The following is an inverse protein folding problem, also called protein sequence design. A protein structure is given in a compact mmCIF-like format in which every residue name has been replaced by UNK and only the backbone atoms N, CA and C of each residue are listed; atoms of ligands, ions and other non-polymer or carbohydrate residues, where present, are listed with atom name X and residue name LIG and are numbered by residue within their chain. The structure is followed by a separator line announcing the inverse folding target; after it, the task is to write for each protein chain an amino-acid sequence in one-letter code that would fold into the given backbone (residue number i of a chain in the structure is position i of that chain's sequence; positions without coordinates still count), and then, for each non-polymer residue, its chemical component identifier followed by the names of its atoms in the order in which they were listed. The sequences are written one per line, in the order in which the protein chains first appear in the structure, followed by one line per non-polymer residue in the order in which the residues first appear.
data_IF_677407081283
#
_entry.id   IF_677407081283
#
_cell.length_a   1.000
_cell.length_b   1.000
_cell.length_c   1.000
_cell.angle_alpha   90.00
_cell.angle_beta   90.00
_cell.angle_gamma   90.00
#
_symmetry.space_group_name_H-M   'P 1'
#
loop_
_entity.id
_entity.type
_entity.pdbx_description
1 polymer ?
#
# COMPACT_ATOMS: atom_id res chain seq x y z
N UNK A 1 9.11 -24.65 -14.94
CA UNK A 1 9.23 -23.28 -16.10
C UNK A 1 8.69 -24.00 -16.95
N UNK A 2 8.17 -25.34 -17.39
CA UNK A 2 7.27 -25.88 -18.62
C UNK A 2 5.53 -25.58 -18.17
N UNK A 3 5.55 -26.22 -16.96
CA UNK A 3 4.29 -26.00 -15.99
C UNK A 3 3.22 -24.16 -16.06
N UNK A 4 4.50 -23.30 -15.35
CA UNK A 4 4.44 -21.81 -15.45
C UNK A 4 3.88 -21.29 -16.98
N UNK A 5 4.90 -21.43 -18.02
CA UNK A 5 4.44 -22.00 -19.59
C UNK A 5 3.16 -22.19 -19.64
N UNK A 6 2.78 -23.55 -19.48
CA UNK A 6 1.45 -23.83 -19.53
C UNK A 6 0.13 -23.26 -19.02
N UNK A 7 0.42 -23.01 -17.83
CA UNK A 7 -0.62 -21.87 -16.77
C UNK A 7 -0.44 -20.36 -17.86
N UNK A 8 0.35 -19.74 -18.27
CA UNK A 8 0.38 -18.51 -18.86
C UNK A 8 -0.04 -18.29 -20.00
N UNK A 9 0.29 -19.68 -20.90
CA UNK A 9 -0.99 -19.94 -22.17
C UNK A 9 -2.65 -20.71 -21.96
N UNK A 10 -2.59 -21.31 -20.28
CA UNK A 10 -4.26 -20.84 -19.97
C UNK A 10 -4.86 -20.20 -19.93
N UNK A 11 -3.93 -18.86 -19.51
CA UNK A 11 -4.64 -18.09 -19.26
C UNK A 11 -4.54 -16.80 -20.21
N UNK A 12 -4.36 -16.75 -21.61
CA UNK A 12 -3.78 -15.97 -22.56
C UNK A 12 -5.01 -17.00 -23.31
N UNK A 13 -5.78 -18.27 -23.09
CA UNK A 13 -6.42 -19.01 -24.12
C UNK A 13 -7.88 -18.77 -23.01
N UNK A 14 -7.80 -17.54 -22.06
CA UNK A 14 -9.42 -17.92 -20.91
C UNK A 14 -9.55 -19.02 -20.71
N UNK A 15 -8.81 -20.20 -20.55
CA UNK A 15 -8.91 -21.66 -20.01
C UNK A 15 -9.25 -21.81 -18.08
N UNK A 16 -8.57 -20.54 -17.76
CA UNK A 16 -8.58 -20.72 -16.31
C UNK A 16 -9.43 -19.44 -16.07
N UNK A 17 -10.01 -19.60 -14.58
CA UNK A 17 -11.14 -18.97 -13.31
C UNK A 17 -10.54 -17.46 -13.52
N UNK A 18 -10.96 -16.19 -13.69
CA UNK A 18 -10.44 -14.91 -13.75
C UNK A 18 -10.27 -14.74 -12.31
N UNK A 19 -9.63 -13.96 -12.31
CA UNK A 19 -8.12 -13.64 -11.08
C UNK A 19 -9.30 -12.68 -10.05
N UNK A 20 -10.04 -12.14 -9.98
CA UNK A 20 -10.82 -11.16 -9.43
C UNK A 20 -11.37 -11.75 -8.01
N UNK A 21 -12.05 -10.79 -7.32
CA UNK A 21 -12.28 -11.70 -5.54
C UNK A 21 -13.67 -11.92 -6.04
N UNK A 22 -14.64 -11.35 -7.32
CA UNK A 22 -16.03 -11.96 -7.14
C UNK A 22 -15.83 -13.01 -8.20
N UNK A 23 -16.86 -13.65 -8.32
CA UNK A 23 -16.91 -14.86 -9.54
C UNK A 23 -17.26 -13.97 -10.48
N UNK A 24 -16.96 -13.92 -12.00
CA UNK A 24 -16.72 -13.79 -13.14
C UNK A 24 -16.54 -11.88 -13.13
N UNK A 25 -15.38 -11.69 -12.05
CA UNK A 25 -14.43 -10.38 -12.22
C UNK A 25 -13.34 -10.91 -12.16
N UNK A 26 -12.43 -9.86 -13.40
CA UNK A 26 -10.79 -9.48 -13.28
C UNK A 26 -10.21 -8.88 -12.32
N UNK A 27 -11.39 -7.94 -11.25
CA UNK A 27 -10.85 -7.03 -10.44
C UNK A 27 -10.30 -6.78 -8.89
N UNK A 28 -8.90 -7.25 -9.07
CA UNK A 28 -7.78 -7.18 -7.77
C UNK A 28 -7.60 -6.58 -6.98
N UNK A 29 -7.81 -5.25 -7.11
CA UNK A 29 -7.36 -3.70 -6.54
C UNK A 29 -9.04 -3.40 -6.15
N UNK A 30 -8.69 -3.19 -4.62
CA UNK A 30 -10.01 -2.81 -3.91
C UNK A 30 -9.68 -1.33 -2.78
N UNK A 31 -10.52 -0.35 -2.80
CA UNK A 31 -9.85 0.48 -1.72
C UNK A 31 -11.32 -0.15 -0.15
N UNK A 32 -10.45 -0.13 0.82
CA UNK A 32 -11.39 -0.71 1.52
C UNK A 32 -11.97 0.15 3.01
N UNK A 33 -13.18 0.07 3.70
CA UNK A 33 -13.43 0.98 4.69
C UNK A 33 -14.12 -0.20 5.50
N UNK A 34 -13.16 -0.28 6.92
CA UNK A 34 -12.80 -1.49 8.04
C UNK A 34 -14.12 -1.09 9.06
N UNK A 35 -14.54 -1.86 9.41
CA UNK A 35 -15.64 -1.87 10.92
C UNK A 35 -14.39 -2.24 11.72
N UNK A 36 -14.94 -1.11 13.21
CA UNK A 36 -13.92 -1.10 14.26
C UNK A 36 -13.43 -2.30 14.89
N UNK A 37 -14.18 -3.49 14.76
CA UNK A 37 -13.77 -4.77 15.16
C UNK A 37 -12.98 -5.61 14.40
N UNK A 38 -12.82 -5.50 13.02
CA UNK A 38 -11.52 -6.25 12.00
C UNK A 38 -10.23 -4.92 12.59
N UNK A 39 -10.95 -3.41 12.48
CA UNK A 39 -9.63 -2.51 12.87
C UNK A 39 -9.08 -3.33 13.77
N UNK A 40 -9.70 -3.31 15.17
CA UNK A 40 -8.77 -3.48 16.25
C UNK A 40 -8.32 -5.36 16.23
N UNK A 41 -8.51 -6.24 15.65
CA UNK A 41 -7.89 -7.09 15.62
C UNK A 41 -6.69 -7.17 14.33
N UNK A 42 -6.68 -6.56 13.96
CA UNK A 42 -5.89 -6.04 12.96
C UNK A 42 -5.13 -5.79 13.32
N UNK A 43 -5.21 -4.47 14.48
CA UNK A 43 -4.23 -3.73 15.23
C UNK A 43 -3.42 -4.19 15.83
N UNK A 44 -3.77 -5.43 16.71
CA UNK A 44 -3.70 -5.92 17.82
C UNK A 44 -2.65 -7.27 16.84
N UNK A 45 -2.86 -8.22 16.04
CA UNK A 45 -1.97 -9.02 15.24
C UNK A 45 -0.89 -8.06 14.76
N UNK A 46 -0.87 -6.79 14.50
CA UNK A 46 0.42 -5.86 13.78
C UNK A 46 1.16 -5.27 14.67
N UNK A 47 0.42 -4.74 16.20
CA UNK A 47 1.47 -4.60 17.31
C UNK A 47 2.21 -5.81 17.91
N UNK A 48 1.57 -7.47 17.95
CA UNK A 48 2.87 -7.61 18.27
C UNK A 48 3.41 -8.34 17.54
N UNK A 49 3.74 -8.05 16.07
CA UNK A 49 5.05 -7.97 15.23
C UNK A 49 5.70 -6.83 15.32
N UNK A 50 5.31 -5.60 15.50
CA UNK A 50 5.92 -4.65 15.58
C UNK A 50 6.62 -4.13 16.83
N UNK A 51 6.73 -4.73 18.21
CA UNK A 51 7.15 -4.78 19.47
C UNK A 51 8.39 -5.26 19.14
N UNK A 52 9.56 -4.43 18.74
CA UNK A 52 10.57 -4.40 19.16
C UNK A 52 10.74 -4.15 20.84
N UNK A 53 10.95 -5.78 21.39
CA UNK A 53 11.55 -5.60 23.20
C UNK A 53 12.37 -4.93 22.93
N UNK A 54 12.05 -4.58 24.30
CA UNK A 54 12.92 -3.35 25.03
C UNK A 54 14.10 -3.87 25.69
N UNK A 55 14.93 -2.69 26.25
CA UNK A 55 16.33 -2.19 25.86
C UNK A 55 17.58 -4.09 25.70
N UNK A 56 18.61 -3.97 24.97
CA UNK A 56 19.02 -5.24 24.12
C UNK A 56 20.11 -4.92 25.72
N UNK A 57 20.18 -6.05 26.19
CA UNK A 57 21.37 -6.56 26.87
C UNK A 57 20.64 -8.39 26.89
N UNK A 58 21.54 -8.70 26.64
CA UNK A 58 22.05 -10.21 26.16
C UNK A 58 21.86 -10.12 24.84
N UNK A 59 23.04 -10.05 24.07
CA UNK A 59 23.30 -10.16 22.46
C UNK A 59 23.74 -11.82 22.79
N UNK A 60 23.11 -12.56 21.69
CA UNK A 60 23.69 -13.72 20.71
C UNK A 60 22.62 -14.88 20.75
N UNK A 61 21.45 -14.34 21.50
CA UNK A 61 20.55 -15.96 21.14
C UNK A 61 19.22 -15.53 20.99
N UNK A 62 19.25 -14.04 20.95
CA UNK A 62 17.80 -13.58 20.97
C UNK A 62 17.54 -13.31 19.52
N UNK A 63 18.14 -13.01 18.28
CA UNK A 63 18.40 -12.86 16.80
C UNK A 63 17.44 -14.19 16.43
N UNK A 64 17.95 -15.05 16.33
CA UNK A 64 16.94 -16.56 16.12
C UNK A 64 15.69 -16.45 16.17
N UNK A 65 15.56 -16.15 18.05
CA UNK A 65 14.35 -16.00 18.58
C UNK A 65 13.26 -14.61 18.12
N UNK A 66 13.74 -13.47 17.81
CA UNK A 66 13.44 -12.54 17.42
C UNK A 66 12.72 -12.72 15.35
N UNK A 67 13.51 -13.51 14.72
CA UNK A 67 13.41 -13.72 13.38
C UNK A 67 11.60 -14.76 13.69
N UNK A 68 12.02 -16.05 14.67
CA UNK A 68 11.22 -16.28 14.54
C UNK A 68 9.65 -16.77 14.80
N UNK A 69 9.65 -15.03 15.68
CA UNK A 69 8.27 -14.60 16.72
C UNK A 69 7.90 -13.42 15.32
N UNK A 70 8.87 -13.36 14.72
CA UNK A 70 8.58 -12.33 13.07
C UNK A 70 7.47 -12.74 12.09
N UNK A 71 8.13 -14.38 11.83
CA UNK A 71 7.46 -15.01 10.88
C UNK A 71 6.48 -15.84 11.61
N UNK A 72 6.08 -16.29 12.69
CA UNK A 72 4.85 -16.69 13.19
C UNK A 72 4.21 -15.66 13.07
N UNK A 73 4.37 -14.15 13.77
CA UNK A 73 3.28 -13.15 13.48
C UNK A 73 2.75 -12.98 11.74
N UNK A 74 3.90 -12.88 11.08
CA UNK A 74 3.33 -12.72 9.76
C UNK A 74 2.74 -14.02 9.11
N UNK A 75 2.76 -15.74 9.61
CA UNK A 75 1.68 -16.48 9.76
C UNK A 75 0.45 -16.50 10.16
N UNK A 76 0.19 -15.88 11.04
CA UNK A 76 -1.00 -15.52 11.88
C UNK A 76 -1.57 -14.24 10.72
N UNK A 77 -0.71 -12.88 10.07
CA UNK A 77 -1.39 -11.86 10.05
C UNK A 77 -2.08 -12.61 8.27
N UNK A 78 -0.84 -13.64 8.04
CA UNK A 78 -1.95 -14.04 6.13
C UNK A 78 -2.62 -14.99 6.60
N UNK A 79 -2.57 -15.83 7.84
CA UNK A 79 -4.11 -16.57 7.83
C UNK A 79 -5.18 -15.71 8.25
N UNK A 80 -5.23 -14.83 9.35
CA UNK A 80 -5.96 -13.59 9.58
C UNK A 80 -6.89 -13.02 8.39
N UNK A 81 -5.70 -12.94 7.34
CA UNK A 81 -6.64 -12.29 6.05
C UNK A 81 -6.89 -12.92 4.94
N UNK A 82 -6.53 -13.84 5.17
CA UNK A 82 -7.53 -15.38 4.46
C UNK A 82 -8.56 -15.47 4.93
N UNK A 83 -8.44 -15.68 6.27
CA UNK A 83 -9.95 -16.29 6.60
C UNK A 83 -11.18 -14.96 6.73
N UNK A 84 -10.45 -13.45 6.75
CA UNK A 84 -11.46 -12.85 6.14
C UNK A 84 -12.04 -12.74 4.90
N UNK A 85 -11.08 -12.76 4.09
CA UNK A 85 -11.45 -13.53 2.60
C UNK A 85 -12.55 -14.32 2.44
N UNK A 86 -12.12 -15.41 2.95
CA UNK A 86 -12.72 -16.37 3.23
C UNK A 86 -14.37 -16.18 3.37
N UNK A 87 -14.64 -15.02 4.57
CA UNK A 87 -15.99 -14.93 4.83
C UNK A 87 -15.61 -15.93 6.35
N UNK A 88 -14.97 -16.00 6.72
CA UNK A 88 -14.65 -17.10 7.68
C UNK A 88 -15.11 -17.02 9.46
N UNK A 89 -15.22 -15.42 9.16
CA UNK A 89 -15.82 -14.66 10.97
C UNK A 89 -17.19 -13.91 9.99
N UNK A 90 -18.20 -14.43 10.50
CA UNK A 90 -19.56 -13.34 10.29
C UNK A 90 -19.87 -12.34 10.46
N UNK A 91 -18.65 -12.01 11.28
CA UNK A 91 -19.16 -10.62 12.17
C UNK A 91 -17.62 -9.73 12.47
N UNK A 92 -16.88 -10.26 11.33
CA UNK A 92 -16.18 -9.54 10.42
C UNK A 92 -15.70 -10.02 9.10
N UNK A 93 -17.42 -10.17 8.79
CA UNK A 93 -17.62 -9.71 7.32
C UNK A 93 -17.32 -8.86 6.58
N UNK A 94 -17.15 -8.92 5.27
CA UNK A 94 -17.37 -7.27 4.36
C UNK A 94 -18.47 -8.00 2.91
N UNK A 95 -18.16 -6.86 2.24
CA UNK A 95 -19.35 -6.39 1.44
C UNK A 95 -18.61 -5.77 0.36
N UNK A 96 -18.47 -6.68 -1.15
CA UNK A 96 -18.10 -6.21 -2.68
C UNK A 96 -18.79 -4.63 -2.83
N UNK A 97 -18.45 -3.38 -3.13
CA UNK A 97 -19.64 -2.40 -3.69
C UNK A 97 -18.78 -1.48 -5.03
N UNK A 98 -19.81 -1.16 -5.74
CA UNK A 98 -18.87 0.52 -6.36
C UNK A 98 -18.87 1.82 -5.58
N UNK A 99 -17.75 2.51 -5.70
CA UNK A 99 -18.04 3.68 -5.56
C UNK A 99 -19.22 4.00 -6.74
N UNK A 100 -19.60 5.31 -5.23
CA UNK A 100 -20.76 6.22 -6.50
C UNK A 100 -20.04 7.47 -7.29
N UNK A 101 -20.29 7.91 -8.44
CA UNK A 101 -19.51 8.86 -9.56
C UNK A 101 -19.35 10.22 -8.17
N UNK A 102 -19.94 10.51 -7.13
CA UNK A 102 -19.67 12.01 -6.33
C UNK A 102 -18.31 11.03 -5.71
N UNK A 103 -18.65 10.22 -4.89
CA UNK A 103 -17.70 9.46 -4.28
C UNK A 103 -16.30 9.38 -5.00
N UNK A 104 -16.23 8.90 -6.01
CA UNK A 104 -14.87 8.86 -7.09
C UNK A 104 -14.40 10.37 -7.32
N UNK A 105 -15.27 11.18 -7.74
CA UNK A 105 -14.52 12.83 -7.91
C UNK A 105 -14.31 13.29 -6.67
N UNK A 106 -15.16 13.30 -5.61
CA UNK A 106 -14.77 13.83 -4.31
C UNK A 106 -13.66 12.91 -3.80
N UNK A 107 -13.29 11.67 -3.81
CA UNK A 107 -11.82 11.04 -3.12
C UNK A 107 -12.31 10.82 -1.77
N UNK A 108 -13.92 10.86 -1.36
CA UNK A 108 -13.93 10.05 0.13
C UNK A 108 -15.26 9.19 -0.05
N UNK A 109 -15.41 8.52 0.85
CA UNK A 109 -16.39 7.60 0.99
C UNK A 109 -17.53 8.38 1.94
N UNK A 110 -18.95 8.09 1.38
CA UNK A 110 -19.95 8.84 2.16
C UNK A 110 -20.42 7.91 3.08
N UNK A 111 -20.63 6.28 3.58
CA UNK A 111 -21.21 5.22 4.14
C UNK A 111 -19.70 5.19 5.20
N UNK A 112 -20.32 5.63 5.64
CA UNK A 112 -19.16 4.87 7.24
C UNK A 112 -19.64 3.33 7.46
N UNK A 113 -18.48 2.28 7.66
CA UNK A 113 -18.85 0.77 7.67
C UNK A 113 -19.27 0.02 9.52
N UNK A 114 -20.76 0.41 9.38
CA UNK A 114 -21.06 0.20 11.12
C UNK A 114 -21.21 -1.31 11.24
N UNK A 115 -21.67 -2.34 10.39
CA UNK A 115 -21.97 -3.49 10.49
C UNK A 115 -20.71 -4.57 9.54
N UNK A 116 -20.81 -4.35 8.48
CA UNK A 116 -19.54 -4.69 7.41
C UNK A 116 -18.53 -4.22 7.27
N UNK A 117 -17.68 -4.46 7.14
CA UNK A 117 -16.40 -3.89 6.03
C UNK A 117 -16.85 -3.65 4.56
N UNK A 118 -16.63 -2.05 4.28
CA UNK A 118 -17.23 -2.23 2.25
C UNK A 118 -15.24 -2.51 1.88
N UNK A 119 -15.37 -3.29 0.79
CA UNK A 119 -14.30 -3.26 -0.33
C UNK A 119 -14.91 -2.56 -1.55
N UNK A 120 -14.28 -1.35 -2.09
CA UNK A 120 -15.02 -0.60 -3.11
C UNK A 120 -13.84 -1.37 -4.39
N UNK A 121 -14.80 -1.56 -5.53
CA UNK A 121 -13.68 -1.77 -6.17
C UNK A 121 -13.03 -0.53 -6.77
N UNK A 122 -11.38 -0.87 -7.33
CA UNK A 122 -11.11 0.07 -7.65
C UNK A 122 -9.97 0.07 -9.08
N UNK A 123 -10.50 0.33 -10.05
CA UNK A 123 -10.53 0.11 -11.31
C UNK A 123 -9.56 0.65 -11.80
N UNK A 124 -9.09 2.14 -11.28
CA UNK A 124 -7.81 2.97 -11.44
C UNK A 124 -6.82 2.49 -11.01
N UNK A 125 -6.65 1.36 -10.41
CA UNK A 125 -5.23 1.31 -9.59
C UNK A 125 -5.18 2.64 -8.79
N UNK A 126 -5.81 3.14 -8.01
CA UNK A 126 -5.85 4.42 -7.07
C UNK A 126 -4.43 4.18 -5.94
N UNK A 127 -3.71 2.83 -5.86
CA UNK A 127 -2.73 2.82 -5.19
C UNK A 127 -1.73 3.63 -5.85
N UNK A 128 -1.29 3.76 -7.30
CA UNK A 128 -0.21 4.07 -8.25
C UNK A 128 -0.51 6.03 -8.00
N UNK A 129 -1.29 7.06 -7.62
CA UNK A 129 -1.14 7.74 -7.15
C UNK A 129 -0.12 8.36 -5.73
N UNK A 130 -0.37 6.78 -4.95
CA UNK A 130 1.30 6.87 -4.25
C UNK A 130 2.78 7.02 -4.55
N UNK A 131 2.55 6.25 -6.04
CA UNK A 131 4.23 6.58 -6.73
C UNK A 131 4.31 7.81 -7.27
N UNK A 132 5.29 7.84 -7.57
CA UNK A 132 5.91 9.15 -8.75
C UNK A 132 5.37 8.29 -9.93
N UNK A 133 5.69 6.97 -10.19
CA UNK A 133 5.31 6.93 -11.73
C UNK A 133 3.66 7.63 -12.32
N UNK A 134 3.55 8.21 -13.44
CA UNK A 134 2.44 8.33 -13.86
C UNK A 134 1.95 9.76 -13.42
N UNK A 135 2.62 10.62 -12.15
CA UNK A 135 2.90 11.87 -11.71
C UNK A 135 3.09 12.20 -12.21
N UNK A 136 4.40 12.21 -13.05
CA UNK A 136 5.55 13.00 -13.81
C UNK A 136 4.92 14.50 -14.27
N UNK A 137 3.82 15.12 -14.93
CA UNK A 137 3.24 15.89 -15.00
C UNK A 137 2.94 16.51 -14.00
N UNK A 138 2.63 16.33 -13.19
CA UNK A 138 2.09 16.81 -11.64
C UNK A 138 3.56 17.52 -11.09
N UNK A 139 4.88 16.72 -11.05
CA UNK A 139 6.20 16.89 -10.72
C UNK A 139 6.67 17.98 -11.23
N UNK A 140 6.78 18.14 -12.59
CA UNK A 140 7.14 18.91 -13.55
C UNK A 140 6.35 20.36 -13.20
N UNK A 141 5.00 20.24 -13.03
CA UNK A 141 4.31 21.62 -12.68
C UNK A 141 4.73 22.40 -11.80
N UNK A 142 4.91 21.31 -10.63
CA UNK A 142 5.05 21.83 -9.17
C UNK A 142 6.93 22.35 -9.21
N UNK A 143 7.83 21.63 -9.96
CA UNK A 143 8.83 21.76 -10.35
C UNK A 143 9.48 23.50 -10.98
N UNK A 144 8.27 23.26 -11.74
CA UNK A 144 8.21 24.96 -12.60
C UNK A 144 7.69 26.01 -11.97
N UNK A 145 6.64 25.84 -11.35
CA UNK A 145 6.04 27.04 -10.46
C UNK A 145 6.71 27.25 -9.51
N UNK A 146 7.28 26.56 -8.84
CA UNK A 146 8.07 26.69 -7.76
C UNK A 146 9.32 27.40 -8.23
N UNK A 147 9.96 27.03 -9.27
CA UNK A 147 11.21 28.03 -9.90
C UNK A 147 10.81 29.50 -10.26
N UNK A 148 9.55 29.42 -10.74
CA UNK A 148 8.72 30.69 -11.17
C UNK A 148 8.57 31.51 -9.88
N UNK A 149 8.18 31.04 -9.03
CA UNK A 149 8.19 31.77 -7.26
C UNK A 149 9.27 32.32 -6.96
N UNK A 150 10.66 31.46 -7.17
CA UNK A 150 11.87 31.77 -6.66
C UNK A 150 12.27 32.98 -7.57
N UNK A 151 12.46 32.91 -8.81
CA UNK A 151 12.35 33.38 -10.10
C UNK A 151 12.08 35.30 -9.87
N UNK A 152 11.05 34.95 -9.61
CA UNK A 152 10.18 36.14 -8.99
C UNK A 152 10.79 36.82 -7.80
N UNK A 153 11.22 35.90 -6.67
CA UNK A 153 11.58 36.74 -5.23
C UNK A 153 13.09 37.18 -5.67
N UNK A 154 13.92 36.29 -6.38
CA UNK A 154 15.01 36.07 -6.05
C UNK A 154 15.99 37.17 -7.40
N UNK A 155 14.70 37.38 -8.46
CA UNK A 155 15.44 38.47 -9.77
C UNK A 155 16.42 37.52 -10.45
N UNK A 156 17.15 36.47 -9.92
CA UNK A 156 18.05 35.90 -10.33
C UNK A 156 17.66 34.75 -10.80
N UNK A 157 17.89 34.22 -12.16
CA UNK A 157 17.52 33.07 -12.83
C UNK A 157 18.45 31.82 -12.39
N UNK A 158 19.94 32.03 -12.00
CA UNK A 158 20.84 31.06 -11.73
C UNK A 158 20.63 30.71 -9.98
N UNK A 159 20.53 31.44 -9.46
CA UNK A 159 19.65 31.19 -7.91
C UNK A 159 17.93 30.13 -8.05
N UNK A 160 17.51 31.22 -8.61
CA UNK A 160 16.20 29.77 -9.13
C UNK A 160 16.44 28.60 -9.64
N UNK A 161 17.32 28.31 -10.36
CA UNK A 161 17.57 27.22 -11.16
C UNK A 161 17.97 26.31 -9.76
N UNK A 162 19.67 26.88 -9.33
CA UNK A 162 19.75 25.72 -8.41
C UNK A 162 19.17 25.19 -7.01
N UNK A 163 18.32 26.04 -6.31
CA UNK A 163 17.26 26.06 -5.42
C UNK A 163 16.13 25.27 -5.97
N UNK A 164 15.80 25.17 -7.07
CA UNK A 164 15.14 24.44 -7.51
C UNK A 164 15.33 22.82 -7.73
N UNK A 165 16.90 22.65 -8.11
CA UNK A 165 17.50 21.56 -8.07
C UNK A 165 17.44 20.85 -6.71
N UNK A 166 18.38 21.77 -5.88
CA UNK A 166 17.87 21.10 -4.55
C UNK A 166 16.56 20.80 -3.36
N UNK A 167 16.21 21.69 -3.94
CA UNK A 167 14.70 21.33 -3.82
C UNK A 167 14.03 19.64 -4.01
N UNK A 168 14.63 19.21 -5.11
CA UNK A 168 14.02 18.07 -6.08
C UNK A 168 14.96 16.89 -5.83
N UNK A 169 16.11 17.34 -5.38
CA UNK A 169 16.77 16.30 -4.54
C UNK A 169 16.18 15.76 -3.35
N UNK A 170 16.13 16.98 -2.42
CA UNK A 170 15.36 16.90 -1.29
C UNK A 170 14.34 15.67 -1.01
N UNK A 171 13.40 16.44 -2.11
CA UNK A 171 11.89 15.20 -2.26
C UNK A 171 12.35 13.91 -2.71
N UNK A 172 13.51 13.65 -3.62
CA UNK A 172 13.80 12.32 -3.54
C UNK A 172 13.81 11.59 -2.68
N UNK A 173 15.12 12.42 -1.40
CA UNK A 173 15.40 11.72 -0.64
C UNK A 173 14.41 11.93 0.51
N UNK A 174 13.73 12.26 0.55
CA UNK A 174 12.61 12.21 1.65
C UNK A 174 11.63 11.47 0.87
N UNK A 175 11.07 11.06 -0.51
CA UNK A 175 10.41 10.65 -0.62
C UNK A 175 11.00 8.75 -0.21
N UNK A 176 12.23 8.64 -1.05
CA UNK A 176 12.81 7.38 -1.28
C UNK A 176 13.10 6.59 0.47
N UNK A 177 13.40 7.74 1.71
CA UNK A 177 13.27 6.98 2.87
C UNK A 177 12.10 6.47 3.66
N UNK A 178 11.64 8.03 3.05
CA UNK A 178 9.80 7.51 3.85
C UNK A 178 8.80 6.40 3.38
N UNK A 179 9.19 6.87 1.55
CA UNK A 179 8.42 5.83 1.27
C UNK A 179 8.83 3.53 1.39
N UNK A 180 10.26 3.93 1.03
CA UNK A 180 10.76 2.15 1.50
C UNK A 180 10.66 2.17 3.06
N UNK A 181 10.39 3.29 3.80
CA UNK A 181 10.29 2.74 5.67
C UNK A 181 8.38 2.40 5.53
N UNK A 182 7.40 3.30 4.73
CA UNK A 182 6.23 3.18 4.99
C UNK A 182 6.11 1.32 4.54
N UNK A 183 6.56 1.20 2.96
CA UNK A 183 6.04 0.03 2.51
C UNK A 183 6.45 -0.86 3.16
N UNK A 184 8.32 -1.19 3.64
CA UNK A 184 8.37 -2.27 4.57
C UNK A 184 7.09 -2.63 5.88
N UNK A 185 6.79 -1.28 6.39
CA UNK A 185 6.30 -1.47 7.82
C UNK A 185 4.70 -1.59 6.98
N UNK A 186 4.20 -1.40 6.45
CA UNK A 186 2.58 -1.82 5.78
C UNK A 186 2.81 -3.66 4.91
N UNK A 187 4.09 -2.82 4.13
CA UNK A 187 3.48 -4.69 3.66
C UNK A 187 4.34 -5.96 4.40
N UNK A 188 5.12 -5.45 5.37
CA UNK A 188 5.47 -6.79 6.24
C UNK A 188 6.86 -7.74 5.74
N UNK A 189 7.27 -7.02 4.14
CA UNK A 189 8.69 -7.12 3.18
C UNK A 189 9.63 -6.58 3.93
N UNK A 190 11.05 -7.58 4.08
CA UNK A 190 11.77 -7.13 4.32
C UNK A 190 12.64 -5.60 3.48
N UNK A 191 13.14 -5.06 3.93
CA UNK A 191 13.52 -3.92 3.28
C UNK A 191 14.69 -4.20 2.09
N UNK A 192 15.09 -5.60 2.12
CA UNK A 192 16.24 -5.90 1.30
C UNK A 192 16.08 -6.66 0.24
N UNK A 193 13.92 -6.86 0.30
CA UNK A 193 13.48 -7.60 -0.94
C UNK A 193 12.65 -6.20 -1.67
N UNK A 194 12.75 -5.11 -0.89
CA UNK A 194 12.48 -3.58 -1.81
C UNK A 194 13.65 -3.08 -2.92
N UNK A 195 13.61 -3.21 -4.01
CA UNK A 195 14.45 -2.87 -4.90
C UNK A 195 14.21 -0.87 -5.17
#
# INVERSE_FOLDING_TARGET
MEEMNNNLNRESESLCGQRGLLPNSDTQTFQVSLTNRLRLQYDRIREQIGRRNGPSRLMDTSSANQFEQRARGYQTMNHFLGSVIDHAHPDMDYIVRDKLMFERVIGMEFLEPSEKSIFYNDEAHTFSDVLFYGNEATLLIFDTLFFCVVDLGSQSFVLAAVLTCVQQIIFRLIRNTLGRKNLVNKTLVDERFLI
#
